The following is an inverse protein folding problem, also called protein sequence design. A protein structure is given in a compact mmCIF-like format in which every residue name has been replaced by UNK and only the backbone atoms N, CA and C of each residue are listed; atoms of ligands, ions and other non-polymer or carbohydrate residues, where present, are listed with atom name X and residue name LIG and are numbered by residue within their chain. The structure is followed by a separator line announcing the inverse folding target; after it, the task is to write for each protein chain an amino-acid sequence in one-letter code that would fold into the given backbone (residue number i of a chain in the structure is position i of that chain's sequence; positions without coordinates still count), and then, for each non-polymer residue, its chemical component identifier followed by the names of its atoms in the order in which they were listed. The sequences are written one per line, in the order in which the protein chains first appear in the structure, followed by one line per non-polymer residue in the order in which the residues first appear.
data_IF_124425547642
#
_entry.id   IF_124425547642
#
_cell.length_a   1.000
_cell.length_b   1.000
_cell.length_c   1.000
_cell.angle_alpha   90.00
_cell.angle_beta   90.00
_cell.angle_gamma   90.00
#
_symmetry.space_group_name_H-M   'P 1'
#
loop_
_entity.id
_entity.type
_entity.pdbx_description
1 polymer ?
#
# COMPACT_ATOMS: atom_id res chain seq x y z
N UNK A 1 8.10 7.22 13.24
CA UNK A 1 7.57 6.70 12.11
C UNK A 1 8.14 5.58 11.84
N UNK A 2 6.98 4.62 12.28
CA UNK A 2 7.34 3.19 11.83
C UNK A 2 7.06 3.01 10.32
N UNK A 3 8.83 2.53 9.57
CA UNK A 3 8.78 2.60 8.31
C UNK A 3 8.49 1.14 7.86
N UNK A 4 7.33 1.30 7.69
CA UNK A 4 6.74 0.14 6.85
C UNK A 4 7.30 -1.02 5.62
N UNK A 5 7.50 -1.69 5.41
CA UNK A 5 7.93 -2.99 4.86
C UNK A 5 7.54 -2.50 3.23
N UNK A 6 7.80 -2.51 2.41
CA UNK A 6 7.12 -2.61 0.60
C UNK A 6 6.00 -3.63 0.81
N UNK A 7 6.14 -4.76 1.44
CA UNK A 7 5.18 -5.55 1.23
C UNK A 7 3.13 -4.80 1.87
N UNK A 8 4.26 -4.25 3.38
CA UNK A 8 2.99 -3.85 4.58
C UNK A 8 2.20 -2.25 3.61
N UNK A 9 3.41 -1.47 2.83
CA UNK A 9 2.51 -0.77 2.27
C UNK A 9 1.77 -0.92 0.77
N UNK A 10 2.49 -2.23 -0.52
CA UNK A 10 1.70 -2.41 -1.21
C UNK A 10 0.27 -3.08 -0.53
N UNK A 11 0.00 -3.84 0.69
CA UNK A 11 -1.19 -4.17 1.13
C UNK A 11 -1.98 -3.14 1.31
N UNK A 12 -2.18 -2.24 1.57
CA UNK A 12 -2.26 -0.85 2.47
C UNK A 12 -2.81 0.09 1.08
N UNK A 13 -1.88 -0.09 0.14
CA UNK A 13 -2.72 0.52 -1.33
C UNK A 13 -3.77 -0.56 -1.78
N UNK A 14 -3.05 -1.65 -2.17
CA UNK A 14 -3.98 -2.90 -2.32
C UNK A 14 -5.39 -2.93 -1.96
N UNK A 15 -5.64 -2.98 -0.66
CA UNK A 15 -7.26 -2.58 0.01
C UNK A 15 -7.07 -1.62 0.54
N UNK A 16 -6.79 -0.56 -0.35
CA UNK A 16 -7.90 0.65 -0.62
C UNK A 16 -8.98 0.88 -1.11
N UNK A 17 -10.18 1.60 -0.92
CA UNK A 17 -11.80 1.62 -1.12
C UNK A 17 -11.64 2.58 -1.83
N UNK A 18 -10.53 2.43 -3.18
CA UNK A 18 -10.35 3.85 -4.46
C UNK A 18 -10.51 2.35 -5.60
N UNK A 19 -10.90 2.42 -6.55
CA UNK A 19 -10.64 2.19 -8.16
C UNK A 19 -9.59 2.42 -8.42
N UNK A 20 -8.87 1.06 -8.93
CA UNK A 20 -7.41 1.05 -9.52
C UNK A 20 -7.42 2.17 -10.72
N UNK A 21 -7.94 2.60 -11.18
CA UNK A 21 -7.88 4.01 -12.24
C UNK A 21 -7.70 5.21 -11.31
N UNK A 22 -8.31 5.23 -10.69
CA UNK A 22 -7.98 6.43 -9.20
C UNK A 22 -6.73 6.41 -8.35
N UNK A 23 -6.46 5.45 -7.80
CA UNK A 23 -5.35 4.92 -7.25
C UNK A 23 -4.30 5.81 -8.07
N UNK A 24 -4.21 5.38 -9.13
CA UNK A 24 -3.12 5.86 -10.00
C UNK A 24 -3.10 7.34 -10.38
N UNK A 25 -3.96 7.81 -10.08
CA UNK A 25 -3.72 9.41 -10.54
C UNK A 25 -3.86 10.52 -9.17
N UNK A 26 -3.92 9.76 -8.21
CA UNK A 26 -3.38 10.13 -6.80
C UNK A 26 -2.10 10.68 -6.66
N UNK A 27 -1.91 11.98 -6.18
CA UNK A 27 -0.29 12.48 -5.92
C UNK A 27 0.59 11.45 -5.02
N UNK A 28 1.73 11.08 -5.25
CA UNK A 28 2.59 10.45 -4.30
C UNK A 28 2.30 10.67 -2.84
N UNK A 29 2.31 12.38 -2.41
CA UNK A 29 2.08 12.79 -0.99
C UNK A 29 0.76 11.99 -0.51
N UNK A 30 0.13 12.41 -1.55
CA UNK A 30 -1.20 11.71 -0.73
C UNK A 30 -1.45 10.13 -0.75
N UNK A 31 -0.77 9.52 -1.25
CA UNK A 31 -0.53 8.10 -1.01
C UNK A 31 -0.03 7.77 0.27
N UNK A 32 1.52 8.57 0.03
CA UNK A 32 2.31 8.66 1.87
C UNK A 32 1.31 8.74 3.00
N UNK A 33 0.56 9.81 2.63
CA UNK A 33 -0.13 10.25 4.37
C UNK A 33 -1.18 8.89 4.46
N UNK A 34 -1.68 8.48 3.04
CA UNK A 34 -3.14 7.39 3.35
C UNK A 34 -2.21 6.26 4.21
N UNK A 35 -1.04 5.98 3.45
CA UNK A 35 0.10 4.81 3.75
C UNK A 35 -0.39 5.30 5.12
N UNK A 36 0.31 6.69 6.14
CA UNK A 36 0.60 6.36 7.04
C UNK A 36 -0.46 6.29 8.33
N UNK A 37 -1.57 6.94 7.79
CA UNK A 37 -2.79 6.97 8.60
C UNK A 37 -3.05 5.63 9.11
N UNK A 38 -3.05 4.56 7.79
CA UNK A 38 -3.65 3.47 8.19
C UNK A 38 -2.76 2.83 8.83
N UNK A 39 -1.60 2.93 8.48
CA UNK A 39 -0.77 1.87 9.52
C UNK A 39 -0.41 2.54 10.49
N UNK A 40 -0.97 4.07 11.56
CA UNK A 40 -1.30 4.36 12.46
C UNK A 40 -2.39 3.75 13.58
N UNK A 41 -3.70 3.63 12.60
CA UNK A 41 -4.99 2.92 12.83
C UNK A 41 -5.16 1.78 12.10
N UNK A 42 -4.83 1.30 11.77
CA UNK A 42 -4.89 -0.17 12.03
C UNK A 42 -4.24 -1.10 13.21
N UNK A 43 -5.05 -1.58 14.16
CA UNK A 43 -4.40 -2.87 14.75
C UNK A 43 -3.47 -3.43 14.16
N UNK A 44 -2.42 -3.91 14.86
CA UNK A 44 -1.00 -4.55 14.51
C UNK A 44 -1.34 -6.03 13.83
N UNK A 45 -2.55 -6.58 14.59
CA UNK A 45 -3.20 -8.12 14.24
C UNK A 45 -3.91 -8.02 12.84
N UNK A 46 -4.74 -7.06 12.40
CA UNK A 46 -5.14 -6.64 11.93
C UNK A 46 -4.49 -6.96 10.13
N UNK A 47 -3.88 -5.90 10.42
CA UNK A 47 -2.46 -5.38 9.15
C UNK A 47 -2.08 -6.15 9.39
N UNK A 48 -1.27 -7.77 10.00
CA UNK A 48 -0.97 -9.01 10.00
C UNK A 48 -1.64 -9.43 8.84
N UNK A 49 -3.26 -9.93 9.19
CA UNK A 49 -4.12 -10.62 8.61
C UNK A 49 -4.04 -10.17 7.11
N UNK A 50 -4.48 -8.92 6.99
CA UNK A 50 -4.24 -8.33 5.74
C UNK A 50 -2.75 -9.05 5.04
N UNK A 51 -1.71 -8.84 5.44
CA UNK A 51 -0.12 -9.12 4.87
C UNK A 51 -0.63 -10.46 4.55
N UNK A 52 -0.43 -11.09 5.41
CA UNK A 52 -0.67 -12.69 4.91
C UNK A 52 -1.69 -12.92 4.09
N UNK A 53 -2.99 -12.47 4.23
CA UNK A 53 -3.92 -12.31 3.16
C UNK A 53 -3.96 -12.07 1.78
N UNK A 54 -3.15 -11.22 1.50
CA UNK A 54 -2.61 -10.66 0.49
C UNK A 54 -0.97 -11.73 -0.11
N UNK A 55 -0.29 -12.27 0.29
CA UNK A 55 0.49 -13.13 0.26
C UNK A 55 0.20 -14.07 0.11
N UNK A 56 -0.87 -14.84 0.37
CA UNK A 56 -1.48 -16.08 -0.16
C UNK A 56 -2.28 -16.16 -1.64
N UNK A 57 -2.91 -14.66 -1.77
CA UNK A 57 -3.66 -14.39 -2.92
C UNK A 57 -2.41 -14.30 -4.19
N UNK A 58 -1.12 -13.92 -3.65
CA UNK A 58 -0.52 -13.46 -4.95
C UNK A 58 0.14 -14.73 -5.14
N UNK A 59 0.26 -15.60 -4.25
CA UNK A 59 0.80 -16.98 -4.31
C UNK A 59 -0.35 -18.15 -5.02
N UNK A 60 -1.22 -17.98 -4.63
CA UNK A 60 -2.04 -19.25 -5.30
C UNK A 60 -3.05 -18.61 -6.41
N UNK A 61 -3.11 -17.46 -6.59
CA UNK A 61 -4.09 -16.52 -7.16
C UNK A 61 -5.36 -17.21 -6.56
N UNK A 62 -6.47 -16.41 -7.42
CA UNK A 62 -7.56 -16.61 -7.05
C UNK A 62 -8.72 -15.67 -8.15
N UNK A 63 -10.44 -15.77 -7.57
CA UNK A 63 -11.43 -15.46 -8.20
C UNK A 63 -11.10 -14.01 -8.01
N UNK A 64 -11.12 -13.51 -6.83
CA UNK A 64 -10.59 -12.43 -6.18
C UNK A 64 -9.46 -11.50 -6.23
N UNK A 65 -8.51 -12.56 -7.10
CA UNK A 65 -7.30 -11.43 -6.87
C UNK A 65 -7.25 -10.37 -8.21
N UNK A 66 -6.41 -9.12 -7.72
CA UNK A 66 -6.45 -8.78 -9.51
C UNK A 66 -5.53 -7.79 -9.38
N UNK A 67 -4.71 -9.14 -10.04
CA UNK A 67 -3.26 -8.46 -10.38
C UNK A 67 -2.41 -7.37 -11.07
N UNK A 68 -3.76 -6.90 -11.60
CA UNK A 68 -3.24 -5.63 -12.52
C UNK A 68 -3.44 -4.34 -11.17
N UNK A 69 -4.04 -4.36 -9.95
CA UNK A 69 -3.91 -4.02 -9.08
C UNK A 69 -2.91 -4.31 -7.72
N UNK A 70 -2.58 -5.06 -7.75
CA UNK A 70 -1.29 -5.51 -7.01
C UNK A 70 -0.37 -4.92 -7.57
N UNK A 71 0.38 -5.22 -8.76
CA UNK A 71 1.38 -4.29 -9.91
C UNK A 71 1.31 -2.55 -9.38
N UNK A 72 0.22 -2.49 -9.50
CA UNK A 72 0.06 -0.72 -9.18
C UNK A 72 0.48 -0.75 -7.74
N UNK A 73 -0.51 -1.23 -7.13
CA UNK A 73 -0.38 -0.94 -5.64
C UNK A 73 1.42 -0.91 -5.18
N UNK A 74 2.30 -2.16 -5.67
CA UNK A 74 3.58 -2.49 -5.56
C UNK A 74 4.43 -1.36 -5.92
N UNK A 75 4.14 -0.78 -7.27
CA UNK A 75 4.73 0.31 -8.01
C UNK A 75 4.61 1.52 -7.10
N UNK A 76 3.14 2.29 -6.19
CA UNK A 76 3.26 2.69 -6.07
C UNK A 76 3.44 3.03 -4.67
N UNK A 77 3.57 1.87 -3.75
CA UNK A 77 4.62 1.59 -2.64
C UNK A 77 6.14 1.82 -2.44
N UNK A 78 7.00 1.61 -3.98
CA UNK A 78 7.79 1.76 -3.91
C UNK A 78 8.13 3.40 -4.36
N UNK A 79 6.92 4.00 -4.61
CA UNK A 79 7.65 5.90 -5.21
C UNK A 79 7.44 5.99 -4.11
N UNK A 80 6.55 6.13 -3.03
CA UNK A 80 5.85 6.34 -1.96
C UNK A 80 7.38 5.94 -0.57
N UNK A 81 7.78 5.09 -0.80
CA UNK A 81 9.15 4.54 0.35
C UNK A 81 10.44 5.29 -0.51
N UNK A 82 10.19 5.83 -1.55
CA UNK A 82 11.67 7.01 -2.43
C UNK A 82 11.68 8.32 -1.64
N UNK A 83 10.41 8.80 -1.62
CA UNK A 83 9.73 9.95 -1.48
C UNK A 83 9.92 10.55 0.41
N UNK A 84 10.26 9.62 1.13
CA UNK A 84 10.31 10.22 2.79
C UNK A 84 11.58 11.24 3.18
N UNK A 85 12.22 11.35 1.97
CA UNK A 85 12.95 12.30 2.11
C UNK A 85 13.33 13.42 1.61
N UNK A 86 12.48 13.64 0.37
CA UNK A 86 12.52 14.97 -0.27
C UNK A 86 11.62 16.33 0.06
N UNK A 87 10.83 15.97 1.36
CA UNK A 87 10.00 17.25 2.28
C UNK A 87 10.48 17.81 3.70
N UNK A 88 12.20 17.79 3.32
CA UNK A 88 12.43 18.42 4.73
C UNK A 88 13.31 19.68 3.94
N UNK A 89 13.00 19.97 3.22
CA UNK A 89 14.48 21.12 2.68
C UNK A 89 13.44 22.29 2.22
N UNK A 90 13.08 23.29 2.38
CA UNK A 90 12.47 24.71 2.07
C UNK A 90 12.81 25.38 3.64
#
# INVERSE_FOLDING_TARGET
MTTLSLHGATTLLYAAPVPTELLSQLPLDNLAAYVATMAADLAAGDRERLEQGLAAAVERGGPWFERDRYELARTLARAVQVEPDAARSS
#
